data_IF_750773617244
#
_entry.id   IF_750773617244
#
_cell.length_a   1.000
_cell.length_b   1.000
_cell.length_c   1.000
_cell.angle_alpha   90.00
_cell.angle_beta   90.00
_cell.angle_gamma   90.00
#
_symmetry.space_group_name_H-M   'P 1'
#
loop_
_entity.id
_entity.type
_entity.pdbx_description
1 polymer ?
#
# COMPACT_ATOMS: atom_id res chain seq x y z
N UNK A 1 19.20 9.50 -20.00
CA UNK A 1 18.05 8.65 -19.65
C UNK A 1 17.36 8.45 -20.96
N UNK A 2 16.22 8.06 -21.14
CA UNK A 2 15.13 7.00 -22.12
C UNK A 2 14.23 8.01 -21.77
N UNK A 3 13.24 8.99 -22.59
CA UNK A 3 12.39 9.22 -22.33
C UNK A 3 10.61 8.59 -21.39
N UNK A 4 11.23 7.52 -21.45
CA UNK A 4 10.02 6.38 -21.07
C UNK A 4 10.59 6.51 -19.34
N UNK A 5 11.67 6.40 -19.25
CA UNK A 5 11.98 6.41 -17.66
C UNK A 5 11.85 7.40 -17.22
N UNK A 6 11.40 9.19 -17.86
CA UNK A 6 11.30 9.93 -16.96
C UNK A 6 10.00 9.89 -16.40
N UNK A 7 8.97 9.35 -17.07
CA UNK A 7 7.24 9.15 -16.46
C UNK A 7 7.67 8.24 -15.42
N UNK A 8 8.21 7.13 -15.44
CA UNK A 8 8.54 6.18 -14.45
C UNK A 8 9.30 6.83 -12.87
N UNK A 9 10.56 7.38 -13.67
CA UNK A 9 11.36 7.14 -12.37
C UNK A 9 11.82 9.00 -11.87
N UNK A 10 10.95 9.76 -12.58
CA UNK A 10 10.65 11.08 -12.48
C UNK A 10 9.46 11.57 -12.25
N UNK A 11 8.33 11.21 -12.90
CA UNK A 11 7.15 12.10 -12.95
C UNK A 11 5.76 10.77 -11.88
N UNK A 12 6.94 9.49 -11.87
CA UNK A 12 5.77 8.23 -10.71
C UNK A 12 5.14 7.94 -11.63
N UNK A 13 4.67 7.94 -12.98
CA UNK A 13 3.48 8.29 -13.45
C UNK A 13 3.79 6.72 -15.22
N UNK A 14 3.21 5.69 -14.94
CA UNK A 14 2.81 4.29 -15.94
C UNK A 14 2.57 4.87 -17.13
N UNK A 15 3.31 5.12 -18.17
CA UNK A 15 2.97 5.19 -19.82
C UNK A 15 1.91 3.52 -19.95
N UNK A 16 0.61 4.28 -20.25
CA UNK A 16 -0.19 2.39 -20.76
C UNK A 16 0.53 1.75 -22.02
N UNK A 17 1.31 2.09 -22.78
CA UNK A 17 2.12 1.67 -23.37
C UNK A 17 3.18 2.35 -24.31
N UNK A 18 4.68 2.26 -24.02
CA UNK A 18 5.80 2.22 -23.82
C UNK A 18 6.24 2.63 -25.30
N UNK A 19 5.59 1.85 -26.18
CA UNK A 19 6.36 2.24 -27.92
C UNK A 19 4.73 3.11 -28.56
N UNK A 20 3.84 3.28 -28.27
CA UNK A 20 2.61 4.35 -28.54
C UNK A 20 2.28 5.27 -27.74
N UNK A 21 2.39 5.63 -26.13
CA UNK A 21 1.62 6.85 -25.75
C UNK A 21 2.32 7.99 -25.53
N UNK A 22 1.84 9.17 -25.73
CA UNK A 22 2.11 9.60 -26.03
C UNK A 22 2.30 10.82 -24.93
N UNK A 23 1.58 10.12 -24.11
CA UNK A 23 1.17 10.55 -22.87
C UNK A 23 1.24 9.64 -21.46
N UNK A 24 0.53 10.36 -20.21
CA UNK A 24 0.16 9.39 -19.31
C UNK A 24 -0.63 10.57 -18.42
N UNK A 25 -1.81 9.87 -17.52
CA UNK A 25 -2.24 10.47 -16.68
C UNK A 25 -1.55 10.15 -15.08
N UNK A 26 -1.56 11.03 -14.26
CA UNK A 26 -1.76 10.64 -12.99
C UNK A 26 -2.73 10.49 -12.36
N UNK A 27 -3.15 9.43 -11.83
CA UNK A 27 -4.42 9.21 -11.53
C UNK A 27 -4.91 9.83 -9.79
N UNK A 28 -3.50 9.86 -9.26
CA UNK A 28 -3.02 10.33 -7.64
C UNK A 28 -3.53 11.71 -7.67
N UNK A 29 -2.03 12.90 -8.07
CA UNK A 29 -1.99 14.32 -8.38
C UNK A 29 -3.28 14.38 -9.61
N UNK A 30 -4.18 13.99 -10.10
CA UNK A 30 -4.89 14.37 -11.11
C UNK A 30 -4.38 15.25 -11.72
N UNK A 31 -2.56 15.01 -12.89
CA UNK A 31 -2.27 15.47 -13.29
C UNK A 31 -2.09 14.89 -14.88
N UNK A 32 -1.63 15.75 -16.17
CA UNK A 32 -1.92 15.22 -17.64
C UNK A 32 -0.39 15.32 -17.86
N UNK A 33 0.76 14.70 -18.30
CA UNK A 33 1.87 14.48 -19.01
C UNK A 33 1.76 14.21 -20.20
N UNK A 34 2.18 15.12 -20.92
CA UNK A 34 2.01 14.67 -22.59
C UNK A 34 3.38 14.96 -23.27
N UNK A 35 4.11 14.79 -24.29
CA UNK A 35 5.02 14.32 -25.14
C UNK A 35 4.34 15.85 -26.31
N UNK A 36 5.26 16.27 -26.60
CA UNK A 36 5.12 17.70 -27.36
C UNK A 36 6.10 17.59 -28.29
N UNK A 37 6.36 18.35 -29.25
CA UNK A 37 7.49 18.52 -30.01
C UNK A 37 7.86 20.05 -30.11
N UNK A 38 9.43 20.17 -30.06
CA UNK A 38 9.84 21.89 -30.37
C UNK A 38 9.76 22.19 -31.25
N UNK A 39 9.80 21.59 -32.36
CA UNK A 39 9.63 22.20 -34.02
C UNK A 39 7.92 22.38 -33.69
N UNK A 40 7.35 22.32 -32.88
CA UNK A 40 5.80 22.70 -32.74
C UNK A 40 5.30 23.35 -31.75
N UNK A 41 6.12 24.23 -30.99
CA UNK A 41 6.13 25.93 -30.33
C UNK A 41 6.46 26.63 -30.86
N UNK A 42 5.12 26.94 -30.70
CA UNK A 42 5.15 28.33 -31.98
C UNK A 42 4.75 29.59 -31.29
N UNK A 43 5.00 31.35 -31.84
CA UNK A 43 4.46 32.41 -31.00
C UNK A 43 2.68 32.34 -31.00
N UNK A 44 2.18 32.99 -29.98
CA UNK A 44 0.82 33.01 -29.66
C UNK A 44 0.60 34.38 -28.71
N UNK A 45 0.76 35.97 -29.67
CA UNK A 45 0.51 37.29 -28.86
C UNK A 45 1.78 37.18 -27.76
N UNK A 46 1.68 36.91 -26.68
CA UNK A 46 3.04 37.96 -25.63
C UNK A 46 3.35 36.40 -25.32
N UNK A 47 3.19 35.29 -25.78
CA UNK A 47 3.73 33.91 -25.09
C UNK A 47 3.39 33.50 -26.34
N UNK A 48 3.77 31.81 -26.03
CA UNK A 48 3.63 30.58 -27.02
C UNK A 48 2.70 29.60 -26.69
N UNK A 49 2.45 29.08 -28.05
CA UNK A 49 1.25 27.81 -27.66
C UNK A 49 2.18 26.17 -28.45
N UNK A 50 2.24 25.59 -28.15
CA UNK A 50 2.56 24.49 -28.83
C UNK A 50 0.89 23.39 -29.32
N UNK A 51 1.69 22.29 -29.94
CA UNK A 51 0.51 21.42 -30.95
C UNK A 51 0.13 20.27 -30.27
N UNK A 52 -0.79 19.85 -29.69
CA UNK A 52 -0.85 18.56 -28.86
C UNK A 52 -1.60 17.50 -29.41
N UNK A 53 -2.19 18.04 -30.03
CA UNK A 53 -3.35 16.83 -31.25
C UNK A 53 -3.49 17.30 -32.36
N UNK A 54 -3.60 16.26 -33.75
CA UNK A 54 -3.67 16.52 -35.02
C UNK A 54 -4.95 16.20 -35.28
N UNK A 55 -5.64 17.03 -36.30
CA UNK A 55 -6.90 16.65 -36.45
C UNK A 55 -7.00 15.38 -37.73
N UNK A 56 -5.85 15.84 -38.66
CA UNK A 56 -5.54 15.07 -40.00
C UNK A 56 -4.24 14.13 -39.94
N UNK A 57 -4.06 13.52 -38.85
CA UNK A 57 -2.80 12.85 -38.52
C UNK A 57 -2.29 11.53 -39.83
N UNK A 58 -1.56 11.79 -40.41
CA UNK A 58 -0.67 10.59 -41.41
C UNK A 58 -0.69 9.67 -40.89
N UNK A 59 -1.07 9.29 -39.64
CA UNK A 59 -1.07 7.59 -39.52
C UNK A 59 -1.99 6.97 -38.05
N UNK A 60 -2.71 6.27 -38.59
CA UNK A 60 -3.45 5.86 -37.25
C UNK A 60 -2.84 5.04 -36.12
N UNK A 61 -3.24 5.80 -34.76
CA UNK A 61 -2.43 5.22 -34.04
C UNK A 61 -3.09 5.24 -32.63
N UNK A 62 -3.11 4.15 -31.67
CA UNK A 62 -3.67 3.98 -30.57
C UNK A 62 -3.70 5.31 -29.48
N UNK A 63 -2.50 5.43 -29.76
CA UNK A 63 -2.02 7.25 -29.26
C UNK A 63 -2.67 8.36 -29.29
N UNK A 64 -3.36 8.07 -30.36
CA UNK A 64 -4.35 9.44 -30.73
C UNK A 64 -5.67 9.55 -30.08
N UNK A 65 -6.00 8.52 -29.53
CA UNK A 65 -7.14 8.15 -29.30
C UNK A 65 -6.64 7.98 -27.15
N UNK A 66 -5.86 7.60 -26.80
CA UNK A 66 -5.45 8.17 -25.67
C UNK A 66 -5.38 9.26 -25.68
N UNK A 67 -4.74 10.18 -26.51
CA UNK A 67 -4.22 11.75 -26.34
C UNK A 67 -5.99 12.28 -26.17
N UNK A 68 -6.84 12.04 -26.82
CA UNK A 68 -8.26 12.47 -26.92
C UNK A 68 -8.55 12.40 -25.01
N UNK A 69 -8.22 11.13 -24.72
CA UNK A 69 -8.43 11.21 -22.90
C UNK A 69 -8.27 11.66 -22.17
N UNK A 70 -6.43 12.21 -22.51
CA UNK A 70 -5.53 13.20 -22.21
C UNK A 70 -6.48 14.76 -21.75
N UNK A 71 -6.82 15.33 -22.90
CA UNK A 71 -7.48 16.44 -23.44
C UNK A 71 -8.93 16.81 -22.78
N UNK A 72 -9.36 15.80 -22.51
CA UNK A 72 -10.57 15.80 -21.76
C UNK A 72 -10.56 15.75 -20.29
N UNK A 73 -9.78 15.43 -19.74
CA UNK A 73 -8.82 15.28 -18.58
C UNK A 73 -8.37 16.76 -17.94
N UNK A 74 -7.70 17.04 -19.43
CA UNK A 74 -6.97 18.83 -18.77
C UNK A 74 -8.38 19.63 -18.70
N UNK A 75 -9.15 19.41 -19.95
CA UNK A 75 -10.46 20.37 -19.81
C UNK A 75 -11.39 19.99 -18.93
N UNK A 76 -11.35 18.90 -18.34
CA UNK A 76 -12.10 18.78 -16.67
C UNK A 76 -11.06 19.09 -15.45
N UNK A 77 -10.16 20.06 -15.44
CA UNK A 77 -9.05 21.02 -14.50
C UNK A 77 -8.26 19.99 -13.94
N UNK A 78 -7.59 18.86 -14.61
CA UNK A 78 -6.69 18.35 -14.45
C UNK A 78 -5.33 19.29 -15.08
N UNK A 79 -4.38 19.56 -14.16
CA UNK A 79 -2.90 20.32 -14.80
C UNK A 79 -2.50 19.45 -15.89
N UNK A 80 -2.41 19.72 -17.25
CA UNK A 80 -1.43 19.80 -18.18
C UNK A 80 -0.10 19.96 -18.32
N UNK A 81 0.77 19.35 -18.31
CA UNK A 81 2.47 19.14 -18.40
C UNK A 81 2.86 18.39 -19.41
N UNK A 82 3.68 19.52 -20.10
CA UNK A 82 4.46 19.19 -21.60
C UNK A 82 5.92 18.73 -21.39
N UNK A 83 6.28 17.81 -22.02
CA UNK A 83 7.80 17.08 -21.97
C UNK A 83 7.77 17.36 -23.27
N UNK A 84 9.01 18.40 -23.54
CA UNK A 84 9.57 18.66 -25.08
C UNK A 84 10.56 17.60 -25.33
N UNK A 85 10.55 17.28 -26.52
CA UNK A 85 11.13 16.08 -27.35
C UNK A 85 11.38 17.10 -28.76
N UNK A 86 12.88 16.80 -29.46
CA UNK A 86 13.53 17.21 -30.44
C UNK A 86 13.32 15.99 -31.30
N UNK A 87 12.91 16.04 -32.88
CA UNK A 87 12.47 15.17 -33.73
C UNK A 87 14.11 14.96 -34.25
N UNK A 88 14.28 13.63 -35.01
CA UNK A 88 15.77 13.22 -36.01
C UNK A 88 15.62 14.47 -36.97
N UNK A 89 14.14 14.12 -37.88
CA UNK A 89 13.54 14.88 -38.76
C UNK A 89 12.26 15.41 -38.44
N UNK A 90 12.01 16.58 -38.55
CA UNK A 90 11.02 17.30 -38.40
C UNK A 90 9.97 17.27 -39.69
N UNK A 91 10.06 16.67 -40.50
CA UNK A 91 8.94 16.49 -41.90
C UNK A 91 9.39 14.80 -42.39
N UNK A 92 9.86 13.86 -41.77
CA UNK A 92 9.98 12.64 -42.32
C UNK A 92 8.27 11.99 -42.86
N UNK A 93 9.14 11.37 -44.11
CA UNK A 93 8.08 10.38 -44.72
C UNK A 93 7.32 9.09 -44.28
N UNK A 94 7.49 9.06 -42.81
CA UNK A 94 7.20 7.83 -41.87
C UNK A 94 7.14 8.44 -40.40
N UNK A 95 7.15 7.97 -39.69
CA UNK A 95 6.43 8.32 -37.95
C UNK A 95 7.75 9.01 -37.88
N UNK A 96 7.39 10.16 -37.07
CA UNK A 96 8.76 10.86 -36.22
C UNK A 96 9.44 9.75 -34.88
N UNK A 97 10.41 10.10 -35.30
CA UNK A 97 11.73 9.93 -34.17
C UNK A 97 12.20 10.42 -33.22
N UNK A 98 12.56 10.18 -31.79
CA UNK A 98 12.68 11.19 -30.84
C UNK A 98 14.13 11.48 -30.67
N UNK A 99 15.09 12.55 -31.36
CA UNK A 99 16.10 12.24 -31.09
C UNK A 99 16.62 12.11 -29.60
N UNK A 100 16.18 13.82 -28.65
CA UNK A 100 16.57 14.26 -27.88
C UNK A 100 15.37 14.61 -26.96
N UNK A 101 15.29 14.89 -25.42
CA UNK A 101 14.10 15.53 -24.95
C UNK A 101 14.61 16.49 -23.83
N UNK A 102 13.91 17.14 -23.40
CA UNK A 102 14.30 18.50 -22.59
C UNK A 102 14.26 17.75 -21.10
N UNK A 103 15.14 17.18 -20.40
CA UNK A 103 14.38 16.67 -18.73
C UNK A 103 13.66 18.21 -17.80
N UNK A 104 14.11 19.30 -18.07
CA UNK A 104 13.90 20.25 -17.28
C UNK A 104 13.84 21.70 -18.27
N UNK A 105 13.42 23.03 -17.74
CA UNK A 105 12.16 22.51 -17.14
C UNK A 105 11.11 22.11 -18.14
N UNK A 106 10.08 21.31 -17.27
CA UNK A 106 8.66 21.28 -18.36
C UNK A 106 7.95 22.44 -18.46
N UNK A 107 6.88 22.08 -19.37
CA UNK A 107 5.90 23.57 -19.75
C UNK A 107 4.53 23.22 -19.09
N UNK A 108 3.91 24.04 -18.39
CA UNK A 108 2.59 23.89 -17.95
C UNK A 108 2.05 24.54 -18.87
N UNK A 109 1.11 23.78 -19.38
CA UNK A 109 0.39 24.17 -20.24
C UNK A 109 -1.13 24.41 -19.61
N UNK A 110 -1.89 25.33 -20.28
CA UNK A 110 -3.29 25.72 -20.13
C UNK A 110 -4.01 26.92 -21.23
N UNK A 111 -4.99 27.13 -21.30
CA UNK A 111 -5.75 27.91 -22.73
C UNK A 111 -5.29 26.84 -23.70
N UNK A 112 -6.80 26.08 -24.06
CA UNK A 112 -6.42 25.44 -25.63
C UNK A 112 -7.42 26.36 -26.83
N UNK A 113 -6.70 26.12 -27.67
CA UNK A 113 -6.83 26.65 -29.38
C UNK A 113 -7.20 25.80 -30.55
N UNK A 114 -7.42 25.73 -31.04
CA UNK A 114 -8.03 24.81 -32.39
C UNK A 114 -8.03 25.48 -33.72
N UNK A 115 -8.09 25.15 -34.53
CA UNK A 115 -8.07 25.24 -35.97
C UNK A 115 -8.38 23.95 -36.78
N UNK A 116 -7.66 24.50 -38.12
CA UNK A 116 -8.56 23.47 -38.83
C UNK A 116 -7.11 22.16 -39.22
N UNK A 117 -5.64 22.75 -38.48
CA UNK A 117 -4.54 21.68 -38.49
C UNK A 117 -4.77 20.82 -37.04
N UNK A 118 -4.91 21.38 -35.89
CA UNK A 118 -4.68 20.73 -35.05
C UNK A 118 -5.69 21.34 -33.80
N UNK A 119 -5.14 20.76 -32.67
CA UNK A 119 -5.61 21.49 -30.97
C UNK A 119 -4.04 21.87 -30.49
N UNK A 120 -3.88 22.91 -29.88
CA UNK A 120 -2.81 23.92 -28.84
C UNK A 120 -3.40 24.01 -27.91
N UNK A 121 -2.14 23.83 -27.24
CA UNK A 121 -2.19 24.50 -25.18
C UNK A 121 -1.31 25.52 -25.65
N UNK A 122 -1.74 26.67 -24.79
CA UNK A 122 -0.49 27.95 -24.74
C UNK A 122 0.08 27.67 -23.45
N UNK A 123 1.34 27.85 -23.29
CA UNK A 123 2.60 27.32 -22.18
C UNK A 123 2.46 28.79 -21.41
N UNK A 124 2.00 27.87 -20.41
CA UNK A 124 1.65 29.36 -19.41
C UNK A 124 2.65 29.47 -18.11
N UNK A 125 3.89 28.47 -18.72
CA UNK A 125 4.74 28.78 -17.37
C UNK A 125 5.68 27.16 -17.52
N UNK A 126 6.52 27.88 -16.88
CA UNK A 126 7.84 26.63 -17.18
C UNK A 126 8.19 25.71 -15.88
N UNK A 127 7.94 24.70 -15.42
CA UNK A 127 8.32 24.65 -14.13
C UNK A 127 9.81 23.20 -13.99
N UNK A 128 10.35 23.82 -12.98
CA UNK A 128 11.52 23.20 -12.84
C UNK A 128 11.12 21.22 -12.68
N UNK A 129 11.81 20.06 -13.02
CA UNK A 129 11.39 18.84 -12.93
C UNK A 129 11.47 18.66 -11.45
N UNK A 130 12.48 18.90 -10.88
CA UNK A 130 12.94 19.11 -9.62
C UNK A 130 11.45 19.53 -8.54
N UNK A 131 10.87 20.23 -8.93
CA UNK A 131 9.65 20.69 -8.01
C UNK A 131 8.00 19.47 -8.48
N UNK A 132 8.68 19.10 -9.66
CA UNK A 132 7.87 18.03 -9.59
C UNK A 132 7.70 16.68 -8.65
N UNK A 133 9.58 16.65 -8.68
CA UNK A 133 9.68 15.31 -8.29
C UNK A 133 9.60 15.93 -6.36
N UNK A 134 10.41 16.75 -6.21
CA UNK A 134 9.71 17.05 -4.94
C UNK A 134 8.55 16.57 -4.08
N UNK A 135 7.48 17.01 -4.99
CA UNK A 135 6.21 16.48 -4.44
C UNK A 135 5.50 15.26 -4.75
N UNK A 136 6.46 14.80 -5.44
CA UNK A 136 6.27 13.13 -5.19
C UNK A 136 6.70 12.17 -4.76
N UNK A 137 8.48 12.74 -4.05
CA UNK A 137 9.11 11.72 -3.28
C UNK A 137 9.01 12.05 -1.38
N UNK A 138 8.76 11.32 -1.08
CA UNK A 138 8.39 10.97 0.33
C UNK A 138 10.07 11.14 1.28
N UNK A 139 10.51 12.00 2.16
CA UNK A 139 11.21 12.23 2.76
C UNK A 139 11.61 10.76 3.32
N UNK A 140 13.16 10.05 3.81
CA UNK A 140 13.15 8.68 4.28
C UNK A 140 12.33 8.85 5.76
N UNK A 141 12.25 10.55 6.04
CA UNK A 141 11.24 10.29 7.30
C UNK A 141 9.92 9.92 7.48
N UNK A 142 9.52 11.01 6.47
CA UNK A 142 8.14 10.38 6.07
C UNK A 142 7.63 9.12 5.58
N UNK A 143 8.18 8.37 4.91
CA UNK A 143 8.49 7.26 4.18
C UNK A 143 8.23 6.50 5.48
N UNK A 144 8.98 6.16 6.35
CA UNK A 144 9.19 5.40 7.83
C UNK A 144 7.77 5.53 8.97
N UNK A 145 7.47 6.72 9.16
CA UNK A 145 6.22 7.00 9.21
C UNK A 145 4.78 6.32 8.65
N UNK A 146 5.08 6.83 7.58
CA UNK A 146 4.06 5.94 6.50
C UNK A 146 4.29 4.47 6.87
N UNK A 147 4.87 3.86 6.46
CA UNK A 147 5.17 2.51 6.82
C UNK A 147 4.63 2.05 7.90
N UNK A 148 5.05 2.63 8.92
CA UNK A 148 4.25 2.38 10.24
C UNK A 148 3.26 2.15 10.72
N UNK A 149 2.27 2.99 10.48
CA UNK A 149 1.20 3.83 10.41
C UNK A 149 0.12 2.30 9.25
N UNK A 150 0.90 1.62 8.04
CA UNK A 150 0.42 1.17 7.39
C UNK A 150 0.76 -0.70 7.67
N UNK A 151 1.88 -1.00 9.04
CA UNK A 151 1.96 -1.92 9.33
C UNK A 151 1.11 -2.20 10.43
N UNK A 152 0.57 -1.30 11.45
CA UNK A 152 -0.34 -1.28 12.01
C UNK A 152 -1.82 -1.44 11.43
N UNK A 153 -2.07 -0.67 10.52
CA UNK A 153 -3.61 -1.07 9.48
C UNK A 153 -3.47 -2.62 9.73
N UNK A 154 -2.64 -3.29 9.07
CA UNK A 154 -2.22 -4.47 8.76
C UNK A 154 -2.05 -6.01 9.84
N UNK A 155 -1.62 -5.15 10.96
CA UNK A 155 -1.89 -5.88 11.96
C UNK A 155 -3.26 -6.00 13.11
N UNK A 156 -4.69 -4.75 11.97
CA UNK A 156 -5.49 -4.96 12.84
C UNK A 156 -5.16 -3.97 14.22
N UNK A 157 -4.10 -3.09 14.51
CA UNK A 157 -4.31 -1.66 16.04
C UNK A 157 -5.93 -1.45 15.78
N UNK A 158 -5.51 -0.13 14.61
CA UNK A 158 -6.65 0.70 14.29
C UNK A 158 -8.33 0.18 14.56
N UNK A 159 -9.10 0.74 15.36
CA UNK A 159 -10.22 0.57 15.23
C UNK A 159 -11.19 1.70 14.73
N UNK A 160 -11.50 1.81 13.52
CA UNK A 160 -11.94 2.77 12.69
C UNK A 160 -12.58 4.17 13.71
N UNK A 161 -13.67 3.81 14.77
CA UNK A 161 -14.70 4.31 15.55
C UNK A 161 -14.61 4.26 16.72
N UNK A 162 -12.85 3.61 17.25
CA UNK A 162 -12.42 4.17 18.45
C UNK A 162 -11.14 4.67 18.22
N UNK A 163 -11.08 6.19 18.46
CA UNK A 163 -10.19 6.43 18.61
C UNK A 163 -8.97 6.84 19.37
N UNK A 164 -9.83 5.96 20.91
CA UNK A 164 -8.15 5.64 21.98
C UNK A 164 -6.99 3.91 21.41
N UNK A 165 -7.88 3.52 20.41
CA UNK A 165 -6.96 2.61 19.64
C UNK A 165 -5.50 3.11 18.63
N UNK A 166 -6.23 4.72 18.75
CA UNK A 166 -5.09 5.43 17.67
C UNK A 166 -3.52 5.97 18.33
N UNK A 167 -2.61 5.56 17.41
CA UNK A 167 -1.18 6.03 18.13
C UNK A 167 -0.95 7.12 18.67
N UNK A 168 0.07 7.15 19.61
CA UNK A 168 0.59 8.47 20.24
C UNK A 168 1.83 9.28 20.01
N UNK A 169 1.34 10.07 19.28
CA UNK A 169 3.21 11.16 19.02
C UNK A 169 4.35 10.61 19.79
N UNK A 170 4.66 10.02 21.04
CA UNK A 170 5.39 9.77 21.47
C UNK A 170 5.57 8.31 21.07
N UNK A 171 4.89 7.44 21.03
CA UNK A 171 4.90 5.90 20.93
C UNK A 171 5.29 6.32 19.32
N UNK A 172 5.02 6.77 18.68
CA UNK A 172 5.79 6.93 17.31
C UNK A 172 7.35 6.90 17.19
N UNK A 173 7.41 8.10 17.97
CA UNK A 173 9.07 7.94 18.45
C UNK A 173 9.64 7.28 18.57
N UNK A 174 9.18 6.60 19.83
CA UNK A 174 10.01 4.80 20.39
C UNK A 174 9.67 3.67 19.23
N UNK A 175 8.32 3.97 18.11
CA UNK A 175 8.53 2.68 17.17
C UNK A 175 9.63 3.10 16.82
N UNK A 176 9.80 4.54 15.80
CA UNK A 176 10.59 4.69 14.82
C UNK A 176 12.45 5.10 15.42
N UNK A 177 12.84 4.71 16.74
CA UNK A 177 14.14 5.05 17.41
C UNK A 177 14.71 6.68 17.77
N UNK A 178 13.58 7.44 16.99
CA UNK A 178 13.74 9.29 16.87
C UNK A 178 13.90 9.67 18.07
N UNK A 179 14.57 10.41 18.32
CA UNK A 179 14.99 11.78 19.59
C UNK A 179 14.17 12.63 19.55
N UNK A 180 13.37 12.85 21.18
CA UNK A 180 12.40 14.05 20.93
C UNK A 180 13.45 15.10 20.84
N UNK A 181 13.11 15.83 20.43
CA UNK A 181 13.73 17.24 19.96
C UNK A 181 12.70 18.51 20.20
N UNK A 182 12.93 19.41 21.35
CA UNK A 182 11.92 20.14 21.88
C UNK A 182 10.73 19.49 22.98
N UNK A 183 10.55 20.30 23.75
CA UNK A 183 9.16 20.35 24.24
C UNK A 183 8.08 19.59 24.78
N UNK A 184 7.36 19.35 22.79
CA UNK A 184 5.93 18.50 23.13
C UNK A 184 7.17 17.69 21.58
N UNK A 185 5.89 16.31 21.78
CA UNK A 185 6.07 15.12 21.46
C UNK A 185 5.71 15.66 19.96
N UNK A 186 4.51 16.10 19.41
CA UNK A 186 4.02 16.43 18.20
C UNK A 186 4.99 17.77 17.47
N UNK A 187 5.17 18.27 17.87
CA UNK A 187 6.59 19.67 17.58
C UNK A 187 7.54 19.24 17.23
N UNK A 188 7.92 17.92 17.68
CA UNK A 188 9.61 16.85 17.64
C UNK A 188 9.02 16.08 16.31
N UNK A 189 7.91 15.58 16.17
CA UNK A 189 7.11 14.64 14.67
C UNK A 189 7.41 15.10 13.85
N UNK A 190 6.80 16.62 13.83
CA UNK A 190 6.32 17.76 12.66
C UNK A 190 7.90 17.54 12.12
N UNK A 191 8.60 18.23 12.80
CA UNK A 191 10.57 18.88 12.59
C UNK A 191 11.02 16.98 11.76
N UNK A 192 10.56 15.80 12.21
CA UNK A 192 10.78 14.47 11.62
C UNK A 192 10.18 13.81 10.79
N UNK A 193 9.51 14.73 9.78
CA UNK A 193 9.10 14.14 8.43
C UNK A 193 7.05 14.08 8.48
N UNK A 194 6.56 14.01 9.37
CA UNK A 194 5.36 14.26 9.70
C UNK A 194 4.70 15.49 8.72
N UNK A 195 5.33 16.55 8.72
CA UNK A 195 4.59 17.81 8.22
C UNK A 195 4.91 17.33 6.71
N UNK A 196 6.21 16.72 6.27
CA UNK A 196 6.13 16.35 4.99
C UNK A 196 5.47 15.27 4.06
N UNK A 197 5.04 14.02 5.17
CA UNK A 197 4.10 13.22 4.92
C UNK A 197 2.18 13.96 4.91
N UNK A 198 2.53 14.58 5.27
CA UNK A 198 0.88 15.33 5.65
C UNK A 198 0.89 16.21 4.09
N UNK A 199 1.56 16.83 4.09
CA UNK A 199 1.63 17.66 2.97
C UNK A 199 2.07 17.05 1.36
N UNK A 200 2.93 15.82 1.35
CA UNK A 200 2.52 14.77 0.11
C UNK A 200 1.60 13.76 0.14
N UNK A 201 0.43 13.72 1.42
CA UNK A 201 -0.81 13.01 0.62
C UNK A 201 -1.76 13.89 0.34
N UNK A 202 -1.85 15.13 1.12
CA UNK A 202 -2.10 16.33 0.90
C UNK A 202 -2.32 16.55 -1.24
N UNK A 203 -1.48 17.09 -1.13
CA UNK A 203 -0.62 16.75 -3.06
C UNK A 203 -1.15 15.84 -3.61
N UNK A 204 -1.14 14.91 -3.02
CA UNK A 204 -1.89 13.20 -3.79
C UNK A 204 -2.92 13.16 -3.99
N UNK A 205 -3.78 13.74 -3.37
CA UNK A 205 -5.40 13.38 -2.38
C UNK A 205 -5.08 11.88 -2.34
N UNK A 206 -4.61 12.05 -1.39
CA UNK A 206 -4.35 10.55 -0.60
C UNK A 206 -5.25 10.70 0.60
N UNK A 207 -5.66 9.54 1.20
CA UNK A 207 -6.42 9.78 2.74
C UNK A 207 -5.19 9.89 3.23
N UNK A 208 -5.95 10.94 4.48
CA UNK A 208 -4.74 11.44 5.10
C UNK A 208 -4.60 10.83 6.64
N UNK A 209 -3.99 9.63 6.22
CA UNK A 209 -3.80 8.29 7.09
C UNK A 209 -2.55 9.07 8.77
N UNK A 210 -1.98 10.18 8.33
CA UNK A 210 -1.21 10.87 9.72
C UNK A 210 -2.64 11.12 10.41
N UNK A 211 -3.90 11.11 10.44
CA UNK A 211 -5.21 11.21 11.39
C UNK A 211 -5.23 10.17 12.06
N UNK A 212 -4.66 8.96 12.11
CA UNK A 212 -4.20 7.28 12.99
C UNK A 212 -3.32 7.99 14.46
N UNK A 213 -2.48 9.20 14.21
CA UNK A 213 -1.76 9.84 15.34
C UNK A 213 -2.32 11.17 15.93
N UNK A 214 -2.58 10.40 17.37
CA UNK A 214 -3.41 11.64 18.47
C UNK A 214 -2.89 11.47 19.41
N UNK A 215 -3.11 13.14 20.04
CA UNK A 215 -2.96 13.49 21.47
C UNK A 215 -3.40 12.02 22.04
N UNK A 216 -2.60 11.56 23.23
CA UNK A 216 -3.01 10.39 23.67
C UNK A 216 -3.83 10.80 25.42
N UNK A 217 -4.45 12.22 25.43
CA UNK A 217 -4.77 13.10 26.53
C UNK A 217 -6.50 13.33 26.01
N UNK A 218 -6.84 13.75 25.05
CA UNK A 218 -7.80 13.98 24.18
C UNK A 218 -8.31 13.38 23.09
N UNK A 219 -7.59 12.29 22.76
CA UNK A 219 -7.75 11.40 21.57
C UNK A 219 -7.67 11.84 20.31
N UNK A 220 -7.41 13.15 19.70
CA UNK A 220 -7.89 14.20 19.12
C UNK A 220 -6.05 14.54 17.85
N UNK A 221 -5.74 13.94 16.85
CA UNK A 221 -4.96 15.02 15.93
C UNK A 221 -4.67 16.84 16.35
N UNK A 222 -3.28 17.23 16.17
CA UNK A 222 -2.72 18.09 16.51
C UNK A 222 -3.81 18.73 15.23
N UNK A 223 -4.09 20.08 15.71
CA UNK A 223 -4.44 21.40 14.61
C UNK A 223 -4.17 21.61 13.56
N UNK A 224 -2.64 20.85 12.93
CA UNK A 224 -1.92 20.90 11.58
C UNK A 224 -2.38 20.14 11.12
N UNK A 225 -2.79 19.11 11.59
CA UNK A 225 -3.49 17.81 10.42
C UNK A 225 -4.70 18.52 9.25
N UNK A 226 -5.73 19.50 10.67
CA UNK A 226 -6.78 20.02 10.04
C UNK A 226 -6.34 21.21 9.07
N UNK A 227 -5.30 22.20 9.11
CA UNK A 227 -4.95 23.09 8.06
C UNK A 227 -4.45 22.75 7.27
N UNK A 228 -3.42 21.62 6.88
CA UNK A 228 -2.69 21.15 5.88
C UNK A 228 -3.62 20.33 5.00
N UNK A 229 -5.17 20.34 5.40
CA UNK A 229 -6.13 19.68 4.31
C UNK A 229 -6.89 20.67 4.14
N UNK A 230 -6.93 22.03 4.56
CA UNK A 230 -7.73 23.19 4.29
C UNK A 230 -9.28 22.70 5.10
N UNK A 231 -9.07 22.17 6.21
CA UNK A 231 -10.44 21.57 6.97
C UNK A 231 -10.46 22.65 8.34
N UNK A 232 -11.72 22.55 8.41
CA UNK A 232 -11.95 23.95 10.09
C UNK A 232 -11.28 22.60 11.13
N UNK A 233 -10.87 23.96 12.18
CA UNK A 233 -10.34 22.69 13.33
C UNK A 233 -11.23 22.50 14.08
N UNK A 234 -10.31 20.73 14.24
CA UNK A 234 -11.52 19.73 15.18
C UNK A 234 -12.58 19.31 14.44
N UNK A 235 -12.94 19.32 12.85
CA UNK A 235 -13.20 18.35 11.93
C UNK A 235 -13.85 17.05 12.03
N UNK A 236 -14.91 16.84 13.17
CA UNK A 236 -14.55 15.21 13.46
C UNK A 236 -15.34 14.46 12.60
N UNK A 237 -16.25 15.05 11.84
CA UNK A 237 -16.27 13.78 10.42
C UNK A 237 -15.86 13.77 9.42
N UNK A 238 -15.52 14.66 8.92
CA UNK A 238 -14.11 14.88 8.44
C UNK A 238 -13.51 13.86 8.75
N UNK A 239 -12.60 13.89 9.56
CA UNK A 239 -11.67 13.03 10.32
C UNK A 239 -12.12 11.73 10.50
N UNK A 240 -12.86 11.40 10.75
CA UNK A 240 -13.50 9.96 10.72
C UNK A 240 -13.39 9.48 9.80
N UNK A 241 -13.58 10.23 8.66
CA UNK A 241 -14.12 10.17 7.04
C UNK A 241 -12.62 9.46 6.57
N UNK A 242 -12.30 10.55 6.55
CA UNK A 242 -10.26 10.20 6.41
C UNK A 242 -9.76 9.13 6.95
N UNK A 243 -10.10 8.49 8.40
CA UNK A 243 -9.55 7.79 8.86
C UNK A 243 -9.80 6.25 8.34
N UNK A 244 -11.24 6.48 7.88
CA UNK A 244 -12.03 4.95 7.26
C UNK A 244 -11.44 4.77 6.01
N UNK A 245 -11.16 5.50 5.21
CA UNK A 245 -10.31 6.17 4.12
C UNK A 245 -8.91 5.40 4.24
N UNK A 246 -8.59 5.61 5.04
CA UNK A 246 -7.05 5.31 5.34
C UNK A 246 -7.18 4.16 5.63
N UNK A 247 -7.57 3.78 6.62
CA UNK A 247 -7.72 2.20 6.62
C UNK A 247 -7.78 1.07 5.63
N UNK A 248 -8.86 1.24 4.65
CA UNK A 248 -9.48 0.90 3.91
C UNK A 248 -8.66 0.66 2.49
N UNK A 249 -7.39 1.89 2.51
CA UNK A 249 -6.99 2.32 1.28
C UNK A 249 -5.88 1.28 1.08
N UNK A 250 -5.43 0.67 -0.58
CA UNK A 250 -4.19 0.10 -0.33
C UNK A 250 -3.17 0.90 -0.73
N UNK A 251 -2.29 0.67 0.60
CA UNK A 251 -1.43 1.30 0.47
C UNK A 251 0.22 0.71 0.18
N UNK A 252 0.11 -0.45 -0.70
CA UNK A 252 1.07 -1.42 -1.31
C UNK A 252 2.19 -0.53 -2.12
N UNK A 253 1.52 0.21 -3.28
CA UNK A 253 2.07 0.84 -3.41
C UNK A 253 3.00 1.93 -3.50
N UNK A 254 3.02 2.37 -1.94
CA UNK A 254 3.89 3.60 -1.11
C UNK A 254 4.29 2.95 -0.14
N UNK A 255 3.95 1.97 0.61
CA UNK A 255 4.91 1.24 1.66
C UNK A 255 5.46 0.32 1.05
N UNK A 256 6.72 -0.65 1.31
CA UNK A 256 7.38 -1.53 1.41
C UNK A 256 6.96 -3.12 1.63
N UNK A 257 6.35 -3.96 0.72
CA UNK A 257 5.40 -5.16 1.19
C UNK A 257 6.81 -6.28 2.23
N UNK A 258 7.81 -5.89 2.57
CA UNK A 258 8.72 -6.04 3.50
C UNK A 258 9.85 -5.04 4.05
N UNK A 259 9.87 -4.61 5.75
CA UNK A 259 10.64 -3.91 5.66
C UNK A 259 12.40 -5.04 5.92
N UNK A 260 13.19 -4.31 5.31
CA UNK A 260 14.34 -4.67 5.02
C UNK A 260 14.92 -4.52 6.65
N UNK A 261 15.28 -6.24 7.27
CA UNK A 261 15.36 -6.02 8.78
C UNK A 261 16.81 -5.05 8.59
N UNK A 262 16.63 -4.16 10.20
CA UNK A 262 17.87 -3.42 10.19
C UNK A 262 19.18 -4.11 11.15
N UNK A 263 20.38 -3.66 10.77
CA UNK A 263 21.50 -4.20 10.98
C UNK A 263 21.47 -4.31 12.71
N UNK A 264 20.91 -3.69 13.54
CA UNK A 264 20.65 -4.48 14.82
C UNK A 264 19.16 -5.57 15.06
N UNK A 265 18.71 -5.56 13.97
CA UNK A 265 17.57 -6.76 13.78
C UNK A 265 18.48 -8.39 13.29
N UNK A 266 19.66 -8.01 12.56
CA UNK A 266 20.47 -8.71 11.63
C UNK A 266 21.09 -9.09 12.90
N UNK A 267 22.13 -7.92 13.62
CA UNK A 267 22.79 -8.54 14.91
C UNK A 267 22.07 -9.05 16.16
N UNK A 268 20.68 -9.01 15.99
CA UNK A 268 19.98 -9.69 17.06
C UNK A 268 19.62 -11.18 16.44
N UNK A 269 19.39 -11.47 15.12
CA UNK A 269 19.28 -12.91 14.25
C UNK A 269 21.11 -13.00 14.54
N UNK A 270 21.98 -12.57 14.78
CA UNK A 270 23.79 -12.98 14.50
C UNK A 270 23.94 -13.46 16.27
N UNK A 271 23.43 -12.90 17.06
CA UNK A 271 23.26 -13.34 18.63
C UNK A 271 22.13 -14.25 18.81
N UNK A 272 21.06 -14.43 18.15
CA UNK A 272 20.45 -15.82 18.43
C UNK A 272 20.90 -17.24 17.27
N UNK A 273 21.70 -16.80 16.64
CA UNK A 273 21.93 -18.26 15.75
C UNK A 273 23.47 -18.24 16.54
N UNK A 274 23.68 -19.22 17.87
CA UNK A 274 24.26 -20.74 17.94
C UNK A 274 22.95 -21.47 18.61
N UNK A 275 23.37 -22.86 17.35
CA UNK A 275 21.98 -23.73 17.72
C UNK A 275 22.64 -24.79 18.92
N UNK A 276 21.67 -24.92 19.69
CA UNK A 276 22.36 -25.81 20.55
C UNK A 276 22.12 -25.68 22.01
N UNK A 277 21.65 -24.28 22.55
CA UNK A 277 21.31 -24.26 24.03
C UNK A 277 20.37 -23.69 23.99
N UNK A 278 19.81 -24.19 25.18
CA UNK A 278 18.66 -23.83 26.08
C UNK A 278 18.21 -22.09 26.59
N UNK A 279 18.05 -20.95 26.18
CA UNK A 279 17.86 -20.31 26.87
C UNK A 279 15.93 -19.57 26.55
N UNK A 280 15.91 -19.34 28.03
CA UNK A 280 14.35 -19.48 28.37
C UNK A 280 14.38 -17.50 28.24
N UNK A 281 13.43 -17.48 26.96
CA UNK A 281 13.06 -16.00 27.08
C UNK A 281 11.47 -15.85 27.61
N UNK A 282 11.20 -15.06 28.44
CA UNK A 282 9.29 -14.82 28.78
C UNK A 282 8.57 -13.78 28.44
N UNK A 283 8.01 -14.39 27.42
CA UNK A 283 6.78 -13.77 26.62
C UNK A 283 5.37 -14.36 27.38
N UNK A 284 4.97 -12.76 27.54
CA UNK A 284 2.83 -13.20 28.27
C UNK A 284 2.75 -13.53 26.96
N UNK A 285 3.14 -14.98 26.19
CA UNK A 285 2.08 -15.38 25.49
C UNK A 285 0.67 -15.75 26.18
N UNK A 286 -0.89 -15.80 26.20
CA UNK A 286 -1.53 -16.49 26.96
C UNK A 286 -1.17 -18.41 26.69
N UNK A 287 -1.01 -19.18 27.79
CA UNK A 287 0.18 -20.05 27.85
C UNK A 287 -0.96 -21.29 27.19
N UNK A 288 -0.80 -22.00 26.20
CA UNK A 288 -1.12 -23.06 25.75
C UNK A 288 -0.46 -24.19 26.39
N UNK A 289 -1.59 -24.62 27.05
CA UNK A 289 -0.82 -25.73 27.96
C UNK A 289 -0.30 -26.94 26.95
N UNK A 290 0.69 -27.20 26.96
CA UNK A 290 1.38 -28.40 26.10
C UNK A 290 0.91 -29.77 26.36
N UNK A 291 0.90 -30.16 27.67
CA UNK A 291 0.49 -31.23 28.23
C UNK A 291 -1.16 -31.55 27.24
N UNK A 292 -1.99 -30.89 27.12
CA UNK A 292 -3.09 -30.64 26.45
C UNK A 292 -2.77 -31.35 24.63
N UNK A 293 -1.24 -30.01 24.62
CA UNK A 293 -1.76 -30.21 22.57
C UNK A 293 -0.64 -32.14 22.77
N UNK A 294 -0.08 -32.42 23.40
CA UNK A 294 0.80 -33.81 23.77
C UNK A 294 -0.52 -34.67 23.74
N UNK A 295 -1.28 -34.62 24.81
CA UNK A 295 -2.21 -35.72 24.52
C UNK A 295 -3.93 -35.88 23.75
N UNK A 296 -3.66 -34.51 23.20
CA UNK A 296 -4.98 -34.31 22.07
C UNK A 296 -3.99 -35.23 20.53
N UNK A 297 -2.84 -34.38 20.68
CA UNK A 297 -1.83 -35.22 19.14
C UNK A 297 -2.14 -36.89 19.83
N UNK A 298 -2.09 -37.36 20.68
CA UNK A 298 -2.25 -39.13 20.81
C UNK A 298 -4.08 -39.39 20.81
N UNK A 299 -4.56 -38.94 21.39
CA UNK A 299 -6.06 -38.86 21.51
C UNK A 299 -6.65 -39.20 19.99
N UNK A 300 -6.54 -37.76 18.90
CA UNK A 300 -6.67 -37.89 17.66
C UNK A 300 -6.13 -38.84 16.73
N UNK A 301 -5.21 -39.54 17.26
CA UNK A 301 -4.21 -40.73 15.98
C UNK A 301 -5.28 -42.22 16.12
N UNK A 302 -5.61 -42.34 15.00
CA UNK A 302 -6.40 -43.52 14.69
C UNK A 302 -5.18 -44.90 15.30
N UNK A 303 -5.68 -46.24 15.39
CA UNK A 303 -5.47 -47.32 15.62
C UNK A 303 -3.78 -47.82 14.60
N UNK A 304 -4.13 -47.23 13.25
CA UNK A 304 -3.02 -47.37 12.16
C UNK A 304 -2.03 -46.27 12.47
N UNK A 305 -2.08 -45.18 13.80
CA UNK A 305 -0.74 -44.34 14.13
C UNK A 305 -1.46 -42.91 13.48
N UNK A 306 -1.94 -42.80 12.28
CA UNK A 306 -2.19 -42.07 11.50
C UNK A 306 -3.29 -40.70 12.46
N UNK A 307 -3.27 -39.57 11.96
CA UNK A 307 -4.34 -38.25 12.55
C UNK A 307 -4.64 -37.88 10.66
N UNK A 308 -5.65 -37.97 10.83
CA UNK A 308 -6.49 -37.69 9.55
C UNK A 308 -7.35 -36.18 10.07
N UNK A 309 -7.61 -35.51 9.13
CA UNK A 309 -7.98 -34.52 9.16
C UNK A 309 -9.81 -34.87 9.43
N UNK A 310 -10.43 -33.90 10.00
CA UNK A 310 -11.76 -34.24 10.39
C UNK A 310 -12.59 -33.82 9.21
N UNK A 311 -12.48 -33.13 8.46
CA UNK A 311 -13.11 -32.01 7.29
C UNK A 311 -13.10 -33.29 6.63
N UNK A 312 -11.68 -33.83 5.72
CA UNK A 312 -11.00 -34.17 4.14
C UNK A 312 -10.61 -35.58 4.33
N UNK A 313 -10.73 -36.01 5.38
CA UNK A 313 -9.98 -37.39 5.31
C UNK A 313 -8.10 -37.11 5.27
N UNK A 314 -7.94 -36.35 4.74
CA UNK A 314 -6.47 -36.53 4.43
C UNK A 314 -5.40 -36.26 5.57
N UNK A 315 -4.19 -37.63 5.26
CA UNK A 315 -3.54 -37.95 6.40
C UNK A 315 -2.22 -37.60 5.74
N UNK A 316 -0.76 -37.60 6.55
CA UNK A 316 0.32 -37.88 5.67
C UNK A 316 0.40 -38.95 4.90
N UNK A 317 1.31 -39.31 4.08
CA UNK A 317 1.14 -40.46 3.14
C UNK A 317 2.75 -41.05 4.00
N UNK A 318 2.78 -42.59 3.36
CA UNK A 318 3.68 -43.50 4.65
C UNK A 318 5.09 -43.89 3.97
N UNK A 319 5.42 -42.66 2.73
CA UNK A 319 6.36 -42.99 2.23
C UNK A 319 7.70 -42.43 2.59
N UNK A 320 7.81 -41.81 3.81
CA UNK A 320 8.82 -41.68 4.42
C UNK A 320 9.79 -40.18 4.07
N UNK A 321 9.10 -39.29 3.30
CA UNK A 321 9.91 -38.03 2.60
C UNK A 321 9.55 -36.87 4.08
N UNK A 322 8.13 -37.58 4.70
CA UNK A 322 7.98 -36.61 5.22
C UNK A 322 8.01 -36.49 6.66
N UNK A 323 8.65 -35.69 7.78
CA UNK A 323 9.18 -36.12 9.25
C UNK A 323 7.44 -34.96 9.50
N UNK A 324 7.56 -35.52 10.85
CA UNK A 324 6.53 -35.37 11.83
C UNK A 324 5.28 -35.33 11.43
N UNK A 325 3.97 -34.67 12.12
CA UNK A 325 2.75 -35.11 12.06
C UNK A 325 2.46 -33.67 10.84
N UNK A 326 1.81 -33.80 9.63
CA UNK A 326 0.84 -32.43 8.91
C UNK A 326 -0.22 -32.24 9.57
N UNK A 327 -1.32 -32.87 9.85
CA UNK A 327 -2.39 -32.34 10.54
C UNK A 327 -2.57 -32.23 11.38
N UNK A 328 -2.63 -30.56 12.05
CA UNK A 328 -2.46 -29.78 13.04
C UNK A 328 -3.97 -29.89 13.97
N UNK A 329 -3.84 -29.17 14.93
CA UNK A 329 -4.73 -29.32 15.89
C UNK A 329 -5.63 -27.90 15.92
N UNK A 330 -6.42 -27.38 15.73
CA UNK A 330 -7.56 -26.46 15.72
C UNK A 330 -8.48 -26.43 16.81
N UNK A 331 -8.90 -25.07 17.34
CA UNK A 331 -9.59 -24.70 18.35
C UNK A 331 -11.20 -24.22 17.99
N UNK A 332 -11.99 -25.39 18.32
CA UNK A 332 -13.09 -25.22 17.31
C UNK A 332 -13.54 -23.76 17.78
N UNK A 333 -13.41 -23.01 18.95
CA UNK A 333 -13.81 -21.75 19.71
C UNK A 333 -12.21 -21.02 19.75
N UNK A 334 -12.53 -19.46 19.26
CA UNK A 334 -11.28 -18.78 18.87
C UNK A 334 -11.06 -18.22 20.34
N UNK A 335 -9.72 -18.68 20.85
CA UNK A 335 -9.01 -17.93 22.26
C UNK A 335 -9.21 -16.50 22.18
N UNK A 336 -9.10 -15.99 21.57
CA UNK A 336 -9.49 -14.36 21.18
C UNK A 336 -10.70 -14.08 22.31
N UNK A 337 -11.77 -15.14 22.32
CA UNK A 337 -12.99 -14.67 22.78
C UNK A 337 -13.11 -15.17 23.94
N UNK A 338 -12.08 -15.65 24.64
CA UNK A 338 -11.72 -16.14 26.04
C UNK A 338 -11.85 -14.52 26.97
N UNK A 339 -12.68 -14.84 28.36
CA UNK A 339 -11.91 -13.80 29.71
C UNK A 339 -10.54 -13.59 29.69
N UNK A 340 -10.08 -12.85 29.89
CA UNK A 340 -8.56 -12.40 29.84
C UNK A 340 -7.47 -13.63 31.21
N UNK A 341 -8.95 -13.83 32.18
CA UNK A 341 -8.19 -14.70 33.48
C UNK A 341 -8.14 -16.28 32.88
N UNK A 342 -8.87 -16.54 31.57
CA UNK A 342 -8.47 -17.94 31.41
C UNK A 342 -9.74 -18.65 31.67
N UNK A 343 -10.11 -19.84 30.81
CA UNK A 343 -10.76 -20.87 31.33
C UNK A 343 -10.20 -21.95 31.65
N UNK A 344 -11.12 -22.19 32.97
CA UNK A 344 -11.16 -23.65 33.75
C UNK A 344 -11.83 -24.39 33.05
N UNK A 345 -10.96 -25.49 32.21
CA UNK A 345 -11.52 -26.79 31.54
C UNK A 345 -11.35 -28.28 32.15
N UNK A 346 -12.17 -28.79 32.33
CA UNK A 346 -11.52 -30.37 32.31
C UNK A 346 -10.58 -31.38 31.38
N UNK A 347 -10.08 -31.69 31.32
CA UNK A 347 -9.03 -32.33 29.98
C UNK A 347 -9.53 -33.07 28.70
N UNK A 348 -11.03 -33.53 29.34
CA UNK A 348 -11.85 -34.11 28.57
C UNK A 348 -12.53 -33.00 27.68
N UNK A 349 -12.99 -31.80 28.28
CA UNK A 349 -13.61 -30.78 27.80
C UNK A 349 -13.00 -30.05 27.04
N UNK A 350 -11.13 -30.25 27.47
CA UNK A 350 -10.09 -29.21 26.68
C UNK A 350 -9.82 -29.75 25.47
N UNK A 351 -9.57 -31.23 25.38
CA UNK A 351 -9.64 -31.87 24.29
C UNK A 351 -10.34 -32.41 22.80
N UNK A 352 -11.97 -32.20 23.59
CA UNK A 352 -13.46 -31.73 22.85
C UNK A 352 -12.90 -30.48 21.78
N UNK A 353 -12.55 -29.61 22.61
CA UNK A 353 -12.39 -28.38 22.20
C UNK A 353 -11.43 -28.24 20.60
N UNK A 354 -11.01 -29.39 20.73
CA UNK A 354 -9.62 -29.32 19.25
C UNK A 354 -10.74 -30.05 18.43
N UNK A 355 -9.91 -29.48 17.14
CA UNK A 355 -10.13 -30.66 16.19
C UNK A 355 -9.18 -30.90 14.68
N UNK A 356 -8.90 -31.95 14.26
CA UNK A 356 -7.97 -31.93 13.98
C UNK A 356 -7.64 -32.11 12.19
N UNK A 357 -6.83 -30.84 11.89
CA UNK A 357 -7.28 -30.17 9.92
C UNK A 357 -5.86 -30.02 9.76
N UNK A 358 -6.14 -30.99 8.02
CA UNK A 358 -4.38 -30.27 7.31
C UNK A 358 -4.60 -29.34 7.07
N UNK A 359 -3.27 -28.58 6.47
CA UNK A 359 -3.08 -27.18 6.30
C UNK A 359 -4.33 -26.22 5.29
N UNK A 360 -4.54 -27.09 4.19
CA UNK A 360 -5.48 -26.71 3.14
C UNK A 360 -6.24 -26.10 4.35
N UNK A 361 -7.51 -27.31 4.77
CA UNK A 361 -8.47 -27.37 5.35
C UNK A 361 -8.56 -26.39 6.91
N UNK A 362 -7.25 -25.95 7.62
CA UNK A 362 -7.26 -25.21 8.67
C UNK A 362 -6.81 -23.21 8.12
N UNK A 363 -6.62 -23.20 7.10
CA UNK A 363 -6.47 -22.29 6.36
C UNK A 363 -7.69 -21.69 5.84
N UNK A 364 -8.63 -22.38 5.11
CA UNK A 364 -9.80 -22.62 5.07
C UNK A 364 -10.91 -22.17 5.93
N UNK A 365 -10.41 -22.66 7.47
CA UNK A 365 -11.45 -22.62 8.81
C UNK A 365 -11.55 -21.07 9.08
N UNK A 366 -10.05 -20.71 8.88
CA UNK A 366 -9.83 -19.07 8.95
C UNK A 366 -10.16 -18.13 7.76
N UNK A 367 -11.19 -18.36 6.38
CA UNK A 367 -11.08 -17.14 5.09
C UNK A 367 -11.97 -17.25 4.97
N UNK A 368 -13.37 -17.17 5.70
CA UNK A 368 -14.94 -16.38 5.95
C UNK A 368 -15.01 -14.91 5.46
N UNK A 369 -15.69 -14.49 4.72
CA UNK A 369 -16.12 -12.97 4.55
C UNK A 369 -16.37 -12.44 5.94
N UNK A 370 -15.84 -11.34 6.22
CA UNK A 370 -15.81 -10.26 6.63
C UNK A 370 -15.09 -11.05 8.44
N UNK A 371 -14.20 -11.67 8.11
CA UNK A 371 -13.13 -12.68 9.15
C UNK A 371 -13.68 -13.74 9.94
N UNK A 372 -15.03 -13.44 9.30
CA UNK A 372 -15.94 -15.13 9.87
C UNK A 372 -15.11 -16.12 9.75
N UNK A 373 -15.28 -17.19 10.85
CA UNK A 373 -14.63 -18.17 10.49
C UNK A 373 -15.46 -19.21 10.03
N UNK A 374 -15.50 -20.76 9.98
CA UNK A 374 -16.21 -21.46 9.43
C UNK A 374 -15.99 -22.37 10.27
N UNK A 375 -17.69 -22.95 10.62
CA UNK A 375 -17.34 -24.07 11.70
C UNK A 375 -17.68 -25.39 11.00
N UNK A 376 -16.90 -26.51 11.49
CA UNK A 376 -16.39 -27.85 10.79
C UNK A 376 -17.77 -27.74 9.78
N UNK A 377 -19.07 -28.11 10.41
CA UNK A 377 -20.38 -28.74 9.41
C UNK A 377 -20.35 -27.68 8.71
N UNK A 378 -20.12 -26.58 7.88
CA UNK A 378 -19.69 -25.83 7.42
C UNK A 378 -18.66 -26.26 6.13
N UNK A 379 -17.48 -26.24 6.95
CA UNK A 379 -16.41 -26.74 6.13
C UNK A 379 -16.76 -28.12 5.53
N UNK A 380 -17.47 -29.63 5.77
CA UNK A 380 -17.43 -30.62 5.55
C UNK A 380 -18.28 -30.50 3.77
N UNK A 381 -19.57 -29.41 4.55
CA UNK A 381 -20.78 -28.91 3.60
C UNK A 381 -20.24 -28.34 2.29
N UNK A 382 -18.92 -27.82 2.33
CA UNK A 382 -17.86 -26.89 1.23
C UNK A 382 -16.99 -27.69 0.45
N UNK A 383 -16.33 -28.09 1.57
CA UNK A 383 -14.73 -29.19 0.83
C UNK A 383 -15.63 -30.64 0.34
N UNK A 384 -15.30 -31.44 -0.96
CA UNK A 384 -15.79 -32.85 -0.54
C UNK A 384 -14.73 -33.18 -0.01
N UNK A 385 -15.31 -34.51 0.60
CA UNK A 385 -14.87 -35.64 1.25
C UNK A 385 -14.22 -36.09 0.16
N UNK A 386 -12.61 -36.43 -0.43
CA UNK A 386 -12.32 -37.68 -1.02
C UNK A 386 -12.11 -38.97 -0.28
N UNK A 387 -12.98 -40.13 -1.09
CA UNK A 387 -12.94 -40.90 -0.26
C UNK A 387 -11.98 -41.61 -0.89
N UNK A 388 -10.71 -41.99 0.47
CA UNK A 388 -9.83 -42.58 0.19
C UNK A 388 -10.12 -43.84 -0.71
N UNK A 389 -9.03 -43.67 -1.79
CA UNK A 389 -8.94 -44.66 -2.17
C UNK A 389 -8.11 -45.89 -2.14
#
# INVERSE_FOLDING_TARGET
MKINQVFEETLGVHLKNPRWSWGAVDPVSNRVFLRVWEDQIQPDGDGERVQIYWKKPRTNSPGLAERLEHLEAIKNGAPGIGIVATAVETNPSGARQIASFHESPLLQLGGFSEDDIGIYARITGRIPTSELARALTLTSEAKAILQLLVDRIREGRFLPDDEASFMGYGEVHKNLGLRKVGPHWGNSLLRQGLADLAKWLHQNRLPAITGLIVDQTNFRPGNGYFEVNGRPLGDREWWAGQVRQAIAFDWSPYANDDATPTRDELASYARAVVEGTVNTVSVEVRSRCEALRKRARQYYRGSDGKRRCEVCGWHKPKDGRISGDIVELHHIRPLAKLPSDGLRLELREAIESLVPLCPCCHRIAHSGINGRSFTIEELKAIIPNRPTA
#
